data_IF_684906283691
#
_entry.id   IF_684906283691
#
_cell.length_a   1.000
_cell.length_b   1.000
_cell.length_c   1.000
_cell.angle_alpha   90.00
_cell.angle_beta   90.00
_cell.angle_gamma   90.00
#
_symmetry.space_group_name_H-M   'P 1'
#
loop_
_entity.id
_entity.type
_entity.pdbx_description
1 polymer ?
#
# COMPACT_ATOMS: atom_id res chain seq x y z
N UNK A 1 -17.68 -2.32 -15.68
CA UNK A 1 -16.07 -1.64 -15.30
C UNK A 1 -15.30 -1.17 -14.50
N UNK A 2 -14.44 -1.19 -14.51
CA UNK A 2 -13.87 -0.48 -13.10
C UNK A 2 -11.97 -0.37 -13.44
N UNK A 3 -11.74 1.00 -13.05
CA UNK A 3 -10.44 1.15 -12.87
C UNK A 3 -9.72 0.88 -11.67
N UNK A 4 -8.48 0.19 -11.26
CA UNK A 4 -7.88 -0.23 -10.11
C UNK A 4 -6.38 0.89 -9.79
N UNK A 5 -5.62 1.30 -9.33
CA UNK A 5 -4.50 1.53 -8.89
C UNK A 5 -3.28 0.33 -9.42
N UNK A 6 -2.70 0.55 -10.09
CA UNK A 6 -1.44 -0.82 -9.99
C UNK A 6 -0.05 -0.33 -9.03
N UNK A 7 0.44 -1.43 -8.60
CA UNK A 7 1.49 -1.13 -7.84
C UNK A 7 2.87 -0.87 -8.14
N UNK A 8 2.52 -0.03 -9.73
CA UNK A 8 3.70 0.50 -10.14
C UNK A 8 3.40 1.94 -10.52
N UNK A 9 2.46 2.58 -10.25
CA UNK A 9 1.84 3.54 -11.08
C UNK A 9 1.15 3.47 -11.97
N UNK A 10 0.81 2.78 -12.79
CA UNK A 10 -0.61 2.94 -13.72
C UNK A 10 -1.54 2.34 -13.28
N UNK A 11 -2.22 2.00 -14.26
CA UNK A 11 -3.95 1.50 -14.04
C UNK A 11 -4.12 0.00 -14.77
N UNK A 12 -4.69 -0.65 -13.77
CA UNK A 12 -5.70 -1.63 -14.50
C UNK A 12 -6.80 -1.54 -14.28
N UNK A 13 -7.25 -2.41 -15.56
CA UNK A 13 -8.61 -2.19 -15.80
C UNK A 13 -9.76 -3.81 -15.56
N UNK A 14 -10.76 -3.62 -14.40
CA UNK A 14 -11.34 -4.25 -14.11
C UNK A 14 -12.54 -5.19 -14.73
N UNK A 15 -12.57 -5.93 -16.05
CA UNK A 15 -13.69 -6.25 -16.71
C UNK A 15 -14.03 -7.64 -16.69
N UNK A 16 -15.73 -8.14 -16.09
CA UNK A 16 -16.54 -9.50 -16.15
C UNK A 16 -15.16 -10.38 -15.37
N UNK A 17 -15.06 -10.31 -14.07
CA UNK A 17 -14.26 -10.71 -13.35
C UNK A 17 -12.57 -11.06 -14.40
N UNK A 18 -12.15 -10.81 -14.94
CA UNK A 18 -10.45 -10.74 -15.31
C UNK A 18 -10.26 -8.98 -15.06
N UNK A 19 -8.93 -9.07 -15.03
CA UNK A 19 -7.80 -7.86 -14.75
C UNK A 19 -6.73 -7.91 -16.13
N UNK A 20 -6.81 -6.34 -16.05
CA UNK A 20 -5.60 -5.88 -17.26
C UNK A 20 -5.02 -4.80 -16.85
N UNK A 21 -3.96 -4.90 -17.86
CA UNK A 21 -2.79 -3.89 -17.97
C UNK A 21 -2.74 -3.10 -18.81
N UNK A 22 -2.53 -2.15 -19.13
CA UNK A 22 -2.60 -1.21 -20.33
C UNK A 22 -0.97 -1.52 -21.26
N UNK A 23 -1.53 -1.68 -22.34
CA UNK A 23 -0.51 -2.10 -23.30
C UNK A 23 -0.41 -1.20 -24.62
N UNK A 24 -1.20 -0.56 -24.68
CA UNK A 24 -0.92 0.37 -25.58
C UNK A 24 -1.72 1.40 -25.67
N UNK A 25 -1.65 2.49 -26.40
CA UNK A 25 -2.68 3.61 -27.18
C UNK A 25 -2.41 4.00 -28.61
N UNK A 26 -3.36 3.40 -28.99
CA UNK A 26 -3.29 4.23 -30.80
C UNK A 26 -4.84 4.44 -31.05
N UNK A 27 -4.07 5.76 -32.01
CA UNK A 27 -4.95 6.60 -32.11
C UNK A 27 -6.14 7.10 -31.35
N UNK A 28 -7.75 6.86 -31.10
CA UNK A 28 -8.84 6.40 -30.54
C UNK A 28 -9.08 5.69 -29.52
N UNK A 29 -8.47 4.37 -29.16
CA UNK A 29 -8.41 3.12 -29.11
C UNK A 29 -7.63 2.70 -27.66
N UNK A 30 -7.43 2.45 -26.68
CA UNK A 30 -6.48 2.23 -25.77
C UNK A 30 -6.79 0.58 -25.51
N UNK A 31 -5.45 -0.11 -25.82
CA UNK A 31 -5.42 -1.46 -26.04
C UNK A 31 -4.67 -2.08 -24.52
N UNK A 32 -5.90 -3.36 -23.71
CA UNK A 32 -6.03 -3.95 -22.31
C UNK A 32 -4.81 -4.96 -22.58
N UNK A 33 -4.02 -5.83 -21.94
CA UNK A 33 -3.27 -7.23 -21.62
C UNK A 33 -4.10 -7.75 -20.51
N UNK A 34 -4.10 -8.99 -20.62
CA UNK A 34 -4.65 -10.13 -19.40
C UNK A 34 -3.01 -9.76 -18.18
N UNK A 35 -3.68 -9.66 -16.99
CA UNK A 35 -2.25 -9.49 -16.05
C UNK A 35 -1.97 -10.57 -15.54
N UNK A 36 -2.93 -12.01 -16.36
CA UNK A 36 -1.97 -13.62 -16.02
C UNK A 36 -1.59 -13.51 -17.45
N UNK A 37 -1.10 -13.05 -18.31
CA UNK A 37 -0.21 -13.18 -19.36
C UNK A 37 0.91 -13.70 -19.26
N UNK A 38 2.11 -12.72 -18.62
CA UNK A 38 3.07 -13.23 -18.50
C UNK A 38 3.62 -14.35 -17.09
N UNK A 39 2.53 -14.85 -16.02
CA UNK A 39 2.40 -15.76 -15.13
C UNK A 39 1.80 -17.56 -16.09
N UNK A 40 0.86 -16.79 -16.78
CA UNK A 40 0.39 -18.30 -17.27
C UNK A 40 0.19 -18.49 -18.65
N UNK A 41 0.83 -17.27 -19.56
CA UNK A 41 0.22 -17.55 -21.28
C UNK A 41 -0.72 -17.27 -21.34
N UNK A 42 -1.66 -15.87 -20.80
CA UNK A 42 -3.08 -15.75 -20.81
C UNK A 42 -2.94 -14.75 -22.23
N UNK A 43 -3.72 -15.00 -23.47
CA UNK A 43 -3.05 -14.36 -24.32
C UNK A 43 -4.57 -13.39 -24.47
N UNK A 44 -5.55 -13.32 -23.69
CA UNK A 44 -7.06 -12.31 -23.37
C UNK A 44 -6.42 -10.91 -23.53
N UNK A 45 -7.20 -10.23 -24.39
CA UNK A 45 -7.26 -8.94 -24.07
C UNK A 45 -8.33 -8.33 -24.56
N UNK A 46 -8.40 -6.80 -24.08
CA UNK A 46 -9.49 -6.10 -24.42
C UNK A 46 -9.08 -4.33 -25.17
N UNK A 47 -9.74 -4.49 -25.88
CA UNK A 47 -10.33 -2.90 -26.31
C UNK A 47 -11.10 -1.87 -25.76
N UNK A 48 -10.71 -0.42 -25.68
CA UNK A 48 -11.87 0.44 -25.28
C UNK A 48 -11.22 1.86 -25.91
N UNK A 49 -11.89 2.79 -25.69
CA UNK A 49 -11.95 4.26 -25.83
C UNK A 49 -10.91 5.10 -25.14
N UNK A 50 -10.32 6.26 -25.47
CA UNK A 50 -9.09 6.52 -24.54
C UNK A 50 -10.14 7.05 -23.41
N UNK A 51 -11.28 6.99 -22.81
CA UNK A 51 -11.89 7.36 -21.83
C UNK A 51 -12.37 6.25 -21.09
N UNK A 52 -11.76 5.06 -21.34
CA UNK A 52 -12.04 3.66 -20.47
C UNK A 52 -13.26 3.37 -21.05
N UNK A 53 -14.16 3.64 -21.95
CA UNK A 53 -15.74 3.02 -22.39
C UNK A 53 -15.81 2.40 -23.42
N UNK A 54 -16.95 1.84 -23.97
CA UNK A 54 -17.27 0.62 -24.51
C UNK A 54 -15.67 -0.29 -24.95
N UNK A 55 -16.02 -1.27 -23.90
CA UNK A 55 -14.80 -1.95 -23.95
C UNK A 55 -15.56 -3.74 -24.74
N UNK A 56 -14.25 -3.93 -25.83
CA UNK A 56 -14.56 -4.94 -26.69
C UNK A 56 -13.82 -5.85 -26.66
N UNK A 57 -13.99 -7.07 -26.00
CA UNK A 57 -13.06 -8.26 -26.29
C UNK A 57 -12.64 -8.58 -27.08
N UNK A 58 -11.16 -9.01 -26.80
CA UNK A 58 -10.54 -9.56 -28.24
C UNK A 58 -10.54 -11.14 -28.15
N UNK A 59 -9.24 -11.30 -27.78
CA UNK A 59 -8.60 -12.71 -27.93
C UNK A 59 -9.68 -13.55 -26.14
N UNK A 60 -10.18 -14.84 -26.32
CA UNK A 60 -10.76 -15.60 -24.99
C UNK A 60 -9.43 -15.46 -24.13
N UNK A 61 -9.88 -15.52 -22.85
CA UNK A 61 -8.66 -16.03 -21.78
C UNK A 61 -9.15 -17.67 -21.49
N UNK A 62 -7.59 -17.96 -21.00
CA UNK A 62 -7.42 -19.42 -21.32
C UNK A 62 -7.77 -19.88 -19.22
N UNK A 63 -8.47 -19.00 -18.88
CA UNK A 63 -8.65 -19.22 -17.13
C UNK A 63 -9.38 -18.58 -16.87
N UNK A 64 -10.12 -19.21 -15.61
CA UNK A 64 -11.63 -18.90 -15.08
C UNK A 64 -11.44 -17.09 -14.60
N UNK A 65 -12.57 -16.21 -14.76
CA UNK A 65 -12.87 -14.66 -14.07
C UNK A 65 -12.35 -15.10 -12.32
N UNK A 66 -11.96 -14.44 -12.04
CA UNK A 66 -11.72 -14.24 -10.72
C UNK A 66 -12.29 -12.65 -9.61
N UNK A 67 -13.57 -12.30 -9.07
CA UNK A 67 -13.35 -11.28 -8.39
C UNK A 67 -13.20 -11.35 -7.36
N UNK A 68 -12.29 -12.16 -6.98
CA UNK A 68 -11.48 -12.38 -5.07
C UNK A 68 -10.06 -11.62 -5.24
N UNK A 69 -9.70 -11.89 -6.91
CA UNK A 69 -8.80 -11.48 -7.16
C UNK A 69 -8.56 -9.84 -7.02
N UNK A 70 -9.72 -9.37 -7.41
CA UNK A 70 -10.33 -8.16 -8.10
C UNK A 70 -10.19 -7.32 -6.80
N UNK A 71 -10.89 -7.72 -5.89
CA UNK A 71 -11.16 -7.37 -4.29
C UNK A 71 -9.90 -7.27 -3.52
N UNK A 72 -8.93 -8.32 -3.69
CA UNK A 72 -7.54 -8.47 -3.16
C UNK A 72 -7.04 -7.76 -3.83
N UNK A 73 -6.97 -6.83 -4.81
CA UNK A 73 -6.06 -6.00 -5.29
C UNK A 73 -6.67 -4.55 -5.19
N UNK A 74 -7.92 -4.54 -4.41
CA UNK A 74 -8.55 -3.10 -4.20
C UNK A 74 -8.19 -3.13 -2.19
N UNK A 75 -7.99 -4.25 -1.98
CA UNK A 75 -8.08 -4.67 -0.36
C UNK A 75 -6.52 -3.99 -0.44
N UNK A 76 -5.50 -4.53 -0.76
CA UNK A 76 -4.02 -3.78 -1.06
C UNK A 76 -4.46 -2.65 -1.46
N UNK A 77 -4.62 -1.82 -1.77
CA UNK A 77 -4.87 -0.17 -2.61
C UNK A 77 -5.10 0.30 -1.56
N UNK A 78 -6.64 0.22 -1.46
CA UNK A 78 -7.02 0.39 0.47
C UNK A 78 -5.80 0.86 1.34
N UNK A 79 -5.22 -0.40 1.91
CA UNK A 79 -3.97 -0.25 2.69
C UNK A 79 -3.04 1.11 2.64
N UNK A 80 -2.66 0.66 1.51
CA UNK A 80 -1.38 1.97 0.87
C UNK A 80 -2.29 3.67 0.60
N UNK A 81 -3.64 3.51 0.49
CA UNK A 81 -3.87 4.78 0.83
C UNK A 81 -4.12 5.29 2.14
N UNK A 82 -4.78 4.19 2.82
CA UNK A 82 -4.85 4.64 4.40
C UNK A 82 -3.63 4.94 5.10
N UNK A 83 -2.22 3.98 4.75
CA UNK A 83 -1.24 4.69 4.77
C UNK A 83 -0.49 5.54 4.79
N UNK A 84 -1.22 6.55 3.45
CA UNK A 84 -0.48 7.40 3.23
C UNK A 84 -1.24 8.72 3.67
N UNK A 85 -2.57 8.67 4.08
CA UNK A 85 -3.64 9.50 4.31
C UNK A 85 -3.29 9.62 5.96
N UNK A 86 -3.57 8.35 6.84
CA UNK A 86 -3.71 8.53 8.10
C UNK A 86 -1.83 8.34 8.47
N UNK A 87 -2.15 8.52 10.43
CA UNK A 87 -0.74 8.28 11.18
C UNK A 87 -0.90 7.19 11.75
N UNK A 88 -2.30 6.55 11.17
CA UNK A 88 -2.31 4.80 12.53
C UNK A 88 -1.80 4.07 11.82
N UNK A 89 -1.45 3.06 13.47
CA UNK A 89 -0.41 1.93 13.27
C UNK A 89 -0.31 1.27 12.00
N UNK A 90 0.82 0.45 11.81
CA UNK A 90 0.45 -0.35 11.05
C UNK A 90 -0.82 -1.70 11.02
N UNK A 91 -0.42 -2.23 12.38
CA UNK A 91 -1.47 -3.21 12.96
C UNK A 91 -2.50 -2.90 12.58
N UNK A 92 -2.75 -1.40 12.80
CA UNK A 92 -4.33 -0.89 12.78
C UNK A 92 -5.07 -0.80 11.59
N UNK A 93 -4.19 -0.14 10.66
CA UNK A 93 -4.79 -0.03 9.30
C UNK A 93 -4.74 -1.37 8.51
N UNK A 94 -3.70 -2.29 9.11
CA UNK A 94 -4.53 -3.76 8.36
C UNK A 94 -6.07 -4.78 8.70
N UNK A 95 -5.56 -4.62 10.67
CA UNK A 95 -7.16 -4.72 11.28
C UNK A 95 -8.09 -4.29 10.30
N UNK A 96 -8.34 -2.73 10.62
CA UNK A 96 -9.59 -2.13 9.75
C UNK A 96 -9.69 -2.41 8.59
N UNK A 97 -8.87 -2.67 7.54
CA UNK A 97 -8.95 -3.13 6.15
C UNK A 97 -9.14 -4.55 6.19
N UNK A 98 -8.55 -5.58 6.72
CA UNK A 98 -9.04 -7.21 6.52
C UNK A 98 -10.27 -6.94 7.44
N UNK A 99 -10.93 -6.36 8.40
CA UNK A 99 -12.31 -6.48 9.08
C UNK A 99 -13.37 -6.41 7.70
N UNK A 100 -13.20 -5.50 6.90
CA UNK A 100 -13.96 -4.96 5.83
C UNK A 100 -13.91 -6.59 4.72
N UNK A 101 -13.43 -7.18 4.41
CA UNK A 101 -13.18 -8.37 3.89
C UNK A 101 -13.65 -9.55 3.90
N UNK A 102 -14.43 -9.56 2.44
CA UNK A 102 -14.77 -11.33 2.40
C UNK A 102 -14.13 -12.27 3.14
N UNK A 103 -14.41 -13.43 3.93
CA UNK A 103 -13.16 -14.31 4.20
C UNK A 103 -12.75 -15.44 3.04
N UNK A 104 -13.03 -15.18 1.81
CA UNK A 104 -12.37 -15.52 0.65
C UNK A 104 -10.95 -14.53 0.20
N UNK A 105 -11.15 -13.21 0.21
CA UNK A 105 -10.27 -12.18 0.27
C UNK A 105 -8.94 -12.23 1.11
N UNK A 106 -9.84 -12.83 2.54
CA UNK A 106 -8.69 -12.85 3.93
C UNK A 106 -8.11 -13.82 4.00
N UNK A 107 -8.37 -15.33 2.88
CA UNK A 107 -7.45 -16.26 2.87
C UNK A 107 -6.39 -15.99 1.59
N UNK A 108 -6.56 -15.33 0.79
CA UNK A 108 -5.01 -14.66 -0.31
C UNK A 108 -4.60 -13.76 0.26
N UNK A 109 -4.88 -13.10 1.67
CA UNK A 109 -3.63 -12.42 2.03
C UNK A 109 -2.73 -12.67 2.70
N UNK A 110 -1.60 -12.59 2.29
CA UNK A 110 0.00 -12.87 3.12
C UNK A 110 -0.26 -12.74 4.53
N UNK A 111 0.37 -13.42 4.94
CA UNK A 111 1.20 -12.95 6.74
C UNK A 111 1.51 -11.60 7.34
N UNK A 112 0.38 -11.07 8.35
CA UNK A 112 0.62 -9.74 8.39
C UNK A 112 1.62 -9.39 8.63
N UNK A 113 2.72 -9.80 8.47
CA UNK A 113 4.14 -8.91 8.35
C UNK A 113 4.68 -8.12 7.20
N UNK A 114 4.01 -8.80 6.12
CA UNK A 114 4.15 -8.23 4.74
C UNK A 114 3.33 -7.55 3.94
N UNK A 115 1.76 -7.63 4.37
CA UNK A 115 1.13 -5.85 4.66
C UNK A 115 1.45 -4.95 5.55
N UNK A 116 2.24 -5.37 6.90
CA UNK A 116 2.74 -4.28 7.31
C UNK A 116 3.61 -4.06 7.11
N UNK A 117 4.70 -4.59 6.35
CA UNK A 117 6.44 -4.08 5.98
C UNK A 117 5.97 -3.07 4.75
N UNK A 118 4.75 -3.51 3.65
CA UNK A 118 4.16 -2.33 2.86
C UNK A 118 4.30 -0.71 3.23
N UNK A 119 2.86 -1.23 4.31
CA UNK A 119 2.12 0.06 4.19
C UNK A 119 3.65 1.00 5.49
N UNK A 120 4.55 0.52 5.90
CA UNK A 120 5.69 1.29 6.41
C UNK A 120 6.29 1.94 5.17
N UNK A 121 6.44 1.00 4.38
CA UNK A 121 7.28 1.91 2.81
C UNK A 121 6.65 2.86 2.55
N UNK A 122 5.01 2.89 2.48
CA UNK A 122 4.11 3.41 1.47
C UNK A 122 4.20 5.16 2.08
N UNK A 123 4.50 5.19 3.23
CA UNK A 123 4.54 6.08 4.03
C UNK A 123 5.61 7.28 3.60
N UNK A 124 5.77 8.43 3.30
CA UNK A 124 6.58 9.07 2.96
C UNK A 124 7.45 9.06 4.25
N UNK A 125 8.78 9.62 3.94
CA UNK A 125 10.05 9.36 4.51
C UNK A 125 9.99 10.84 4.85
N UNK A 126 10.20 11.58 6.17
CA UNK A 126 10.59 12.96 6.41
C UNK A 126 12.04 13.27 6.05
N UNK A 127 12.31 14.37 5.16
CA UNK A 127 13.57 15.03 4.79
C UNK A 127 14.71 14.86 6.19
N UNK A 128 15.81 13.87 5.74
CA UNK A 128 16.69 13.85 6.55
C UNK A 128 17.40 15.20 6.89
N UNK A 129 17.20 15.65 7.92
CA UNK A 129 17.87 17.47 8.08
C UNK A 129 19.52 16.74 7.86
N UNK A 130 20.15 18.40 6.81
CA UNK A 130 21.13 17.95 6.79
C UNK A 130 22.68 18.04 7.80
N UNK A 131 21.97 18.81 8.80
CA UNK A 131 22.99 18.50 10.53
C UNK A 131 21.83 18.58 11.21
N UNK A 132 22.34 18.47 12.16
CA UNK A 132 21.80 18.45 13.54
C UNK A 132 21.28 20.03 14.12
N UNK A 133 21.65 20.82 13.29
CA UNK A 133 20.83 22.18 13.96
C UNK A 133 19.66 22.21 13.24
N UNK A 134 19.21 21.47 11.94
CA UNK A 134 18.22 21.49 11.27
C UNK A 134 17.36 20.39 11.92
N UNK A 135 16.88 19.79 12.92
CA UNK A 135 16.85 18.90 13.90
C UNK A 135 15.85 19.53 14.38
N UNK A 136 14.29 19.93 14.15
CA UNK A 136 13.41 20.91 14.91
C UNK A 136 12.62 19.50 15.68
N UNK A 137 12.62 19.25 17.58
CA UNK A 137 11.96 18.57 17.36
C UNK A 137 10.30 19.03 17.26
N UNK A 138 9.22 18.16 17.28
CA UNK A 138 7.84 18.44 17.59
C UNK A 138 7.71 19.03 18.69
N UNK A 139 7.12 20.10 19.54
CA UNK A 139 6.45 21.02 20.58
C UNK A 139 6.03 20.23 21.29
N UNK A 140 5.47 19.01 21.09
CA UNK A 140 5.24 17.76 21.79
C UNK A 140 5.79 16.70 22.91
N UNK A 141 6.52 16.84 22.51
CA UNK A 141 7.70 16.39 23.22
C UNK A 141 8.14 17.31 24.54
N UNK A 142 8.27 16.78 25.58
CA UNK A 142 8.31 17.50 27.43
C UNK A 142 10.23 16.79 27.35
N UNK A 143 10.22 18.60 27.25
CA UNK A 143 11.60 18.41 27.34
C UNK A 143 12.08 18.27 28.91
N UNK A 144 12.54 17.12 29.29
CA UNK A 144 12.95 16.56 31.01
C UNK A 144 13.89 17.37 30.78
N UNK A 145 13.46 18.63 31.53
CA UNK A 145 14.63 19.27 32.53
C UNK A 145 15.31 18.26 32.87
N UNK A 146 16.67 18.00 33.08
CA UNK A 146 17.34 16.84 34.13
C UNK A 146 17.84 18.29 35.36
N UNK A 147 16.92 18.18 36.24
CA UNK A 147 17.28 18.46 37.52
C UNK A 147 18.26 18.00 37.78
N UNK A 148 19.62 18.40 38.34
CA UNK A 148 20.67 18.33 38.81
C UNK A 148 20.82 17.45 40.46
N UNK A 149 20.94 16.43 40.16
CA UNK A 149 20.82 15.83 41.42
C UNK A 149 22.58 15.99 41.43
N UNK A 150 22.28 17.01 42.59
CA UNK A 150 23.28 17.68 43.67
C UNK A 150 23.66 16.56 44.63
N UNK A 151 23.99 15.44 44.54
CA UNK A 151 24.09 14.26 45.96
C UNK A 151 25.91 14.95 46.26
N UNK A 152 25.61 15.97 47.52
CA UNK A 152 26.89 15.95 48.20
C UNK A 152 26.90 15.09 49.47
N UNK A 153 27.77 13.94 49.04
CA UNK A 153 27.68 13.00 49.57
C UNK A 153 29.53 14.04 50.68
N UNK A 154 28.62 13.82 52.05
CA UNK A 154 29.42 14.04 53.15
C UNK A 154 29.80 12.99 53.76
N UNK A 155 31.45 13.03 53.60
CA UNK A 155 32.42 12.31 54.40
C UNK A 155 32.14 12.18 55.60
N UNK A 156 31.50 11.28 56.37
CA UNK A 156 31.75 11.70 57.97
C UNK A 156 32.95 10.12 58.31
N UNK A 157 33.95 11.09 58.53
CA UNK A 157 35.09 9.62 59.35
C UNK A 157 34.59 9.54 61.07
N UNK A 158 34.28 8.50 60.98
CA UNK A 158 34.19 8.43 62.77
C UNK A 158 35.51 7.10 62.80
N UNK A 159 36.75 7.93 63.78
CA UNK A 159 37.30 6.86 64.67
C UNK A 159 37.08 5.97 65.58
N UNK A 160 37.04 4.73 65.95
CA UNK A 160 37.25 4.16 67.13
C UNK A 160 37.32 2.72 66.96
#
# INVERSE_FOLDING_TARGET
>A
MEIIPSNRGGSKLCYQGYMYTKHATRKSNQWWKCVKRSSIGCRGNLSTTLQNENPVPGQPHNHAPSDTSIKYSKTRNAMKDLATNTRDKPSQIFAQVVSQCDDNVQALLPREENPKRTIRYQRPTPPVPATYADVRLPEEYPTTTNSSCNTTARMQNTEC
#
